data_IF_368051838997
#
_entry.id   IF_368051838997
#
_cell.length_a   1.000
_cell.length_b   1.000
_cell.length_c   1.000
_cell.angle_alpha   90.00
_cell.angle_beta   90.00
_cell.angle_gamma   90.00
#
_symmetry.space_group_name_H-M   'P 1'
#
loop_
_entity.id
_entity.type
_entity.pdbx_description
1 polymer ?
#
# COMPACT_ATOMS: atom_id res chain seq x y z
N UNK A 1 -4.10 -19.18 -12.37
CA UNK A 1 -3.05 -18.39 -12.01
C UNK A 1 -2.04 -19.17 -10.40
N UNK A 2 -1.31 -19.06 -10.38
CA UNK A 2 -0.43 -20.17 -9.49
C UNK A 2 -0.25 -18.86 -8.37
N UNK A 3 -0.57 -19.25 -7.29
CA UNK A 3 -0.23 -18.37 -6.59
C UNK A 3 1.40 -17.57 -6.77
N UNK A 4 2.07 -18.57 -6.92
CA UNK A 4 3.41 -17.79 -6.55
C UNK A 4 3.68 -17.09 -7.90
N UNK A 5 3.16 -17.26 -9.56
CA UNK A 5 3.53 -16.16 -10.10
C UNK A 5 2.67 -15.08 -9.84
N UNK A 6 1.21 -15.03 -9.36
CA UNK A 6 0.77 -14.05 -8.57
C UNK A 6 1.75 -13.09 -7.68
N UNK A 7 2.20 -13.78 -6.48
CA UNK A 7 3.05 -13.04 -5.88
C UNK A 7 4.48 -12.69 -6.50
N UNK A 8 5.07 -13.06 -7.63
CA UNK A 8 6.21 -12.76 -8.60
C UNK A 8 5.84 -11.63 -8.81
N UNK A 9 5.00 -11.59 -10.04
CA UNK A 9 4.25 -10.26 -10.35
C UNK A 9 3.85 -8.88 -9.65
N UNK A 10 3.09 -9.35 -8.37
CA UNK A 10 2.80 -8.25 -7.34
C UNK A 10 4.28 -7.85 -6.93
N UNK A 11 5.11 -8.46 -6.72
CA UNK A 11 6.42 -8.19 -6.15
C UNK A 11 7.03 -7.10 -6.92
N UNK A 12 7.07 -7.78 -8.19
CA UNK A 12 7.92 -7.10 -9.54
C UNK A 12 7.27 -5.35 -9.57
N UNK A 13 6.21 -5.25 -9.57
CA UNK A 13 5.02 -4.46 -9.49
C UNK A 13 5.37 -3.29 -8.70
N UNK A 14 5.63 -3.80 -7.27
CA UNK A 14 5.86 -3.16 -5.73
C UNK A 14 7.25 -2.55 -5.91
N UNK A 15 8.25 -3.32 -6.26
CA UNK A 15 9.88 -3.12 -6.92
C UNK A 15 9.78 -1.77 -7.78
N UNK A 16 9.16 -2.01 -8.98
CA UNK A 16 9.46 -0.79 -9.92
C UNK A 16 8.32 0.14 -9.55
N UNK A 17 7.43 0.60 -8.70
CA UNK A 17 6.24 1.42 -8.08
C UNK A 17 7.45 1.97 -7.36
N UNK A 18 8.57 1.24 -6.06
CA UNK A 18 8.86 1.40 -5.24
C UNK A 18 10.61 2.49 -5.73
N UNK A 19 11.07 2.13 -6.84
CA UNK A 19 11.99 2.61 -7.45
C UNK A 19 11.17 4.13 -8.66
N UNK A 20 10.19 4.07 -8.95
CA UNK A 20 9.18 5.41 -9.68
C UNK A 20 9.62 6.34 -8.04
N UNK A 21 9.60 6.14 -7.47
CA UNK A 21 9.62 6.93 -5.93
C UNK A 21 11.02 7.70 -5.96
N UNK A 22 12.10 6.88 -5.81
CA UNK A 22 13.52 7.12 -6.71
C UNK A 22 13.67 8.46 -7.30
N UNK A 23 12.69 7.85 -8.68
CA UNK A 23 13.18 9.26 -9.83
C UNK A 23 12.30 10.11 -9.36
N UNK A 24 11.14 10.09 -8.47
CA UNK A 24 10.50 11.80 -8.47
C UNK A 24 10.94 12.57 -7.69
N UNK A 25 11.85 11.84 -6.79
CA UNK A 25 12.68 12.26 -5.42
C UNK A 25 14.00 12.96 -6.24
N UNK A 26 14.20 12.20 -7.00
CA UNK A 26 15.61 13.08 -8.15
C UNK A 26 15.38 14.12 -8.98
N UNK A 27 14.03 14.04 -9.85
CA UNK A 27 13.40 15.31 -10.39
C UNK A 27 12.84 16.60 -9.49
N UNK A 28 12.74 16.41 -8.51
CA UNK A 28 12.33 17.99 -7.38
C UNK A 28 13.97 18.21 -7.18
N UNK A 29 14.05 19.22 -7.56
CA UNK A 29 15.69 20.13 -7.04
C UNK A 29 15.15 20.75 -5.70
N UNK A 30 14.18 20.65 -5.12
CA UNK A 30 14.30 20.98 -3.30
C UNK A 30 14.23 19.98 -2.67
N UNK A 31 14.96 20.47 -1.56
CA UNK A 31 15.79 19.12 -0.39
C UNK A 31 14.59 18.61 0.48
N UNK A 32 14.38 17.57 0.60
CA UNK A 32 13.23 16.93 1.02
C UNK A 32 12.49 17.47 2.65
N UNK A 33 13.28 18.33 3.14
CA UNK A 33 12.93 18.78 3.96
C UNK A 33 12.15 20.12 3.69
N UNK A 34 12.26 20.68 2.91
CA UNK A 34 11.83 21.66 2.30
C UNK A 34 10.53 21.63 1.56
N UNK A 35 10.09 20.39 1.33
CA UNK A 35 8.61 19.82 0.32
C UNK A 35 7.87 20.11 1.36
N UNK A 36 6.58 20.90 0.93
CA UNK A 36 5.20 21.06 1.35
C UNK A 36 4.64 19.51 2.28
N UNK A 37 4.32 19.67 3.05
CA UNK A 37 3.52 18.60 4.33
C UNK A 37 3.33 17.09 3.48
N UNK A 38 2.18 17.81 2.51
CA UNK A 38 1.25 17.46 1.67
C UNK A 38 2.43 16.10 0.52
N UNK A 39 2.78 16.76 0.22
CA UNK A 39 4.45 15.49 -0.78
C UNK A 39 4.88 15.21 -0.13
N UNK A 40 5.29 15.46 0.92
CA UNK A 40 6.03 14.33 1.80
C UNK A 40 5.41 13.62 2.44
N UNK A 41 4.38 13.44 2.73
CA UNK A 41 3.32 12.37 3.10
C UNK A 41 2.71 11.13 2.09
N UNK A 42 2.29 11.92 0.63
CA UNK A 42 2.17 11.74 -0.43
C UNK A 42 3.30 10.25 -0.90
N UNK A 43 4.70 10.83 -0.56
CA UNK A 43 5.84 10.38 -0.57
C UNK A 43 6.38 9.04 0.15
N UNK A 44 5.81 9.47 1.64
CA UNK A 44 6.03 8.45 2.63
C UNK A 44 4.87 6.78 2.16
N UNK A 45 3.40 7.68 1.98
CA UNK A 45 2.40 6.73 1.54
C UNK A 45 2.35 6.16 0.51
N UNK A 46 3.41 6.29 -0.45
CA UNK A 46 4.01 5.58 -2.29
C UNK A 46 5.00 4.44 -1.71
N UNK A 47 5.93 4.84 -0.84
CA UNK A 47 6.70 4.13 -0.57
C UNK A 47 6.05 2.97 0.55
N UNK A 48 5.36 3.73 1.22
CA UNK A 48 4.85 2.68 2.44
C UNK A 48 3.92 1.39 1.43
N UNK A 49 3.44 1.69 0.82
CA UNK A 49 2.20 1.24 -0.23
C UNK A 49 2.79 0.49 -1.14
N UNK A 50 4.24 0.87 -1.27
CA UNK A 50 5.01 -0.35 -2.20
C UNK A 50 5.80 -1.31 -1.52
N UNK A 51 6.51 -0.48 -0.33
CA UNK A 51 7.13 -1.71 0.48
C UNK A 51 6.50 -2.93 1.09
N UNK A 52 5.36 -2.56 2.09
CA UNK A 52 4.41 -3.43 2.67
C UNK A 52 3.79 -4.58 1.33
N UNK A 53 3.69 -4.59 0.06
CA UNK A 53 3.04 -5.54 -0.62
C UNK A 53 4.56 -6.25 -0.90
N UNK A 54 5.45 -5.66 -1.19
CA UNK A 54 6.84 -6.31 -1.11
C UNK A 54 7.17 -7.45 -0.26
N UNK A 55 7.29 -6.94 0.63
CA UNK A 55 7.20 -7.68 1.94
C UNK A 55 6.27 -9.02 2.27
N UNK A 56 4.81 -8.38 1.90
CA UNK A 56 3.95 -9.23 2.19
C UNK A 56 3.96 -10.25 0.98
N UNK A 57 4.31 -10.28 -0.04
CA UNK A 57 5.06 -11.27 -1.52
C UNK A 57 6.13 -11.58 -1.15
N UNK A 58 7.03 -11.23 -0.70
CA UNK A 58 8.37 -12.28 -0.27
C UNK A 58 7.69 -13.52 0.83
N UNK A 59 7.46 -13.11 1.68
CA UNK A 59 6.66 -13.61 3.06
C UNK A 59 5.84 -14.68 2.60
N UNK A 60 5.13 -14.81 1.99
CA UNK A 60 4.34 -15.73 1.44
C UNK A 60 4.94 -16.11 0.18
N UNK A 61 5.81 -15.72 -0.34
CA UNK A 61 6.68 -16.94 -1.49
C UNK A 61 7.61 -17.97 -0.66
N UNK A 62 8.34 -17.42 0.58
CA UNK A 62 9.06 -17.97 1.43
C UNK A 62 8.31 -18.97 2.25
N UNK A 63 7.06 -19.00 2.68
CA UNK A 63 6.16 -19.77 3.02
C UNK A 63 5.71 -21.03 2.35
N UNK A 64 5.79 -20.43 0.86
CA UNK A 64 5.48 -21.66 -0.22
C UNK A 64 6.21 -22.41 -0.09
N UNK A 65 7.87 -21.80 -0.19
CA UNK A 65 8.99 -22.91 -0.44
C UNK A 65 8.89 -24.98 0.57
N UNK A 66 8.09 -24.28 1.76
CA UNK A 66 7.83 -25.36 2.55
C UNK A 66 6.95 -26.32 2.08
N UNK A 67 7.54 -27.64 1.96
CA UNK A 67 6.71 -28.84 1.43
C UNK A 67 6.48 -30.02 2.68
N UNK A 68 5.65 -30.53 2.46
CA UNK A 68 4.22 -29.73 2.15
C UNK A 68 3.74 -28.66 2.12
N UNK A 69 2.64 -27.83 1.32
CA UNK A 69 2.33 -26.61 1.48
C UNK A 69 1.43 -26.96 2.95
N UNK A 70 1.56 -26.01 4.03
CA UNK A 70 1.12 -26.36 5.25
C UNK A 70 -0.73 -25.29 4.99
N UNK A 71 -1.80 -26.34 5.61
CA UNK A 71 -3.01 -25.85 5.80
C UNK A 71 -3.22 -24.65 6.21
N UNK A 72 -2.54 -23.85 6.59
CA UNK A 72 -2.61 -22.84 7.59
C UNK A 72 -1.93 -21.48 6.88
N UNK A 73 -0.98 -21.49 5.75
CA UNK A 73 0.20 -20.73 5.03
C UNK A 73 -1.34 -19.10 5.07
N UNK A 74 -2.32 -19.89 4.17
CA UNK A 74 -2.63 -18.31 4.23
C UNK A 74 -3.13 -17.45 5.59
N UNK A 75 -3.86 -17.99 6.60
CA UNK A 75 -4.31 -17.27 7.95
C UNK A 75 -3.13 -16.77 8.42
N UNK A 76 -1.52 -16.99 8.26
CA UNK A 76 -0.27 -16.92 8.65
C UNK A 76 -0.54 -15.61 8.16
N UNK A 77 -0.05 -15.74 6.53
CA UNK A 77 0.14 -14.52 5.47
C UNK A 77 -1.29 -13.28 5.88
N UNK A 78 -2.21 -13.58 6.12
CA UNK A 78 -3.10 -12.60 6.31
C UNK A 78 -2.73 -12.11 7.49
N UNK A 79 -2.32 -12.85 8.62
CA UNK A 79 -2.14 -12.27 10.01
C UNK A 79 -1.04 -11.33 10.14
N UNK A 80 -0.15 -11.51 9.29
CA UNK A 80 1.20 -10.94 9.15
C UNK A 80 0.61 -9.90 8.33
N UNK A 81 -0.20 -9.61 7.19
CA UNK A 81 -0.74 -8.19 6.53
C UNK A 81 -1.36 -7.78 7.47
N UNK A 82 -2.46 -8.56 8.10
CA UNK A 82 -3.04 -7.66 9.14
C UNK A 82 -2.49 -6.85 10.01
N UNK A 83 -1.50 -7.73 10.96
CA UNK A 83 -0.34 -6.64 11.95
C UNK A 83 0.24 -5.76 11.11
N UNK A 84 0.77 -5.94 9.93
CA UNK A 84 1.42 -4.17 9.35
C UNK A 84 0.80 -3.36 8.81
N UNK A 85 -0.36 -3.79 8.60
CA UNK A 85 -1.21 -2.94 7.65
C UNK A 85 -2.63 -2.29 9.22
N UNK A 86 -2.17 -2.68 10.13
CA UNK A 86 -2.90 -1.55 11.47
C UNK A 86 -2.38 -0.27 11.64
N UNK A 87 -0.81 -0.62 12.12
CA UNK A 87 -0.41 0.87 12.20
C UNK A 87 -0.44 1.80 11.04
N UNK A 88 -0.23 1.29 9.86
CA UNK A 88 -0.66 2.14 9.06
C UNK A 88 -1.68 2.79 8.48
N UNK A 89 -2.87 1.84 9.03
CA UNK A 89 -4.40 2.70 9.20
C UNK A 89 -4.52 3.00 10.03
N UNK A 90 -3.98 3.56 11.05
CA UNK A 90 -3.71 4.49 12.53
C UNK A 90 -3.63 5.69 12.13
N UNK A 91 -1.93 5.86 11.69
CA UNK A 91 -1.34 6.44 11.32
C UNK A 91 -2.39 7.42 10.39
N UNK A 92 -2.57 6.96 9.10
CA UNK A 92 -3.57 7.22 8.24
C UNK A 92 -4.61 8.38 8.94
N UNK A 93 -5.34 7.66 9.63
CA UNK A 93 -6.55 8.23 10.32
C UNK A 93 -6.29 9.17 11.37
N UNK A 94 -5.32 9.15 11.98
CA UNK A 94 -4.94 9.92 13.28
C UNK A 94 -4.07 11.51 12.31
N UNK A 95 -3.66 11.05 10.98
CA UNK A 95 -3.31 12.80 10.04
C UNK A 95 -4.61 12.64 8.96
N UNK A 96 -5.24 11.93 9.00
CA UNK A 96 -6.97 12.43 8.17
C UNK A 96 -7.48 13.37 9.23
N UNK A 97 -7.45 13.16 10.53
CA UNK A 97 -7.99 14.23 11.44
C UNK A 97 -7.20 15.80 11.90
N UNK A 98 -6.02 15.31 11.53
CA UNK A 98 -5.25 16.93 11.50
C UNK A 98 -4.97 17.25 10.31
N UNK A 99 -5.14 16.79 8.87
CA UNK A 99 -5.12 17.56 7.91
C UNK A 99 -6.16 18.03 6.95
N UNK A 100 -7.32 17.71 8.13
CA UNK A 100 -8.60 18.00 7.37
C UNK A 100 -9.19 19.59 7.31
N UNK A 101 -8.72 20.51 7.94
CA UNK A 101 -8.71 21.47 7.99
C UNK A 101 -8.30 22.52 6.87
N UNK A 102 -7.33 22.59 6.22
CA UNK A 102 -6.77 23.01 5.53
C UNK A 102 -5.91 23.19 4.54
N UNK A 103 -5.22 21.90 3.59
CA UNK A 103 -5.04 21.42 2.92
C UNK A 103 -5.43 21.04 1.71
N UNK A 104 -6.47 19.59 1.67
CA UNK A 104 -7.24 18.63 1.04
C UNK A 104 -8.33 19.63 0.27
N UNK A 105 -8.40 20.06 -1.20
CA UNK A 105 -9.23 20.61 -2.23
C UNK A 105 -10.18 19.27 -2.24
N UNK A 106 -11.57 19.52 -2.36
CA UNK A 106 -12.66 18.80 -2.78
C UNK A 106 -11.89 17.45 -3.44
N UNK A 107 -11.78 17.38 -4.66
CA UNK A 107 -11.37 15.95 -5.15
C UNK A 107 -10.55 15.05 -4.70
N UNK A 108 -9.28 15.61 -3.86
CA UNK A 108 -8.11 15.46 -2.92
C UNK A 108 -8.85 14.50 -1.63
N UNK A 109 -10.10 14.85 -1.13
CA UNK A 109 -10.51 14.49 0.26
C UNK A 109 -11.67 13.20 -0.09
N UNK A 110 -12.28 13.08 -1.32
CA UNK A 110 -13.39 12.04 -2.07
C UNK A 110 -12.37 10.73 -2.00
N UNK A 111 -11.05 11.16 -3.25
CA UNK A 111 -10.42 10.06 -2.97
C UNK A 111 -9.58 9.45 -1.93
N UNK A 112 -8.82 9.88 -1.11
CA UNK A 112 -8.48 9.89 0.16
C UNK A 112 -9.93 8.98 1.07
N UNK A 113 -10.80 9.38 1.18
CA UNK A 113 -11.94 8.50 1.93
C UNK A 113 -12.11 7.34 0.88
N UNK A 114 -12.20 7.71 -0.26
CA UNK A 114 -12.75 5.89 -1.35
C UNK A 114 -11.36 5.19 -0.83
N UNK A 115 -10.04 5.44 -1.03
CA UNK A 115 -9.18 4.58 -0.55
C UNK A 115 -8.92 4.14 0.93
N UNK A 116 -9.32 5.06 2.08
CA UNK A 116 -9.28 4.83 3.46
C UNK A 116 -10.84 3.50 3.65
N UNK A 117 -11.65 3.84 3.27
CA UNK A 117 -13.07 2.64 2.70
C UNK A 117 -12.44 1.45 2.64
N UNK A 118 -11.74 1.31 1.50
CA UNK A 118 -11.54 0.65 0.65
C UNK A 118 -10.37 -0.80 1.20
N UNK A 119 -9.55 0.34 1.70
CA UNK A 119 -8.44 -0.12 2.86
C UNK A 119 -8.84 -0.44 4.03
N UNK A 120 -10.04 -0.63 4.19
CA UNK A 120 -10.73 -0.90 5.63
C UNK A 120 -11.67 -2.29 5.28
N UNK A 121 -12.33 -1.99 4.27
CA UNK A 121 -13.03 -3.11 3.74
C UNK A 121 -12.02 -4.35 3.75
N UNK A 122 -10.67 -4.18 3.12
CA UNK A 122 -9.49 -5.32 2.76
C UNK A 122 -9.30 -5.85 4.34
N UNK A 123 -8.99 -4.72 5.22
CA UNK A 123 -8.76 -5.41 6.81
C UNK A 123 -9.87 -6.62 7.40
N UNK A 124 -10.60 -5.64 7.03
CA UNK A 124 -12.27 -6.38 7.73
C UNK A 124 -12.40 -7.84 6.48
N UNK A 125 -12.12 -7.96 5.98
CA UNK A 125 -12.06 -9.21 4.53
C UNK A 125 -10.52 -10.08 4.55
N UNK A 126 -9.39 -9.39 5.45
CA UNK A 126 -8.34 -10.60 6.53
C UNK A 126 -8.90 -10.78 7.14
N UNK A 127 -9.36 -10.31 8.60
CA UNK A 127 -10.09 -10.84 9.29
C UNK A 127 -10.50 -11.92 9.31
N UNK A 128 -11.43 -12.05 8.28
CA UNK A 128 -12.40 -13.33 7.87
C UNK A 128 -11.74 -14.38 7.24
N UNK A 129 -10.84 -13.89 6.57
CA UNK A 129 -9.69 -14.82 6.05
C UNK A 129 -9.00 -15.20 7.28
N UNK A 130 -8.80 -15.36 8.45
CA UNK A 130 -7.99 -15.73 9.23
C UNK A 130 -8.93 -16.72 9.83
N UNK A 131 -10.18 -15.83 10.10
CA UNK A 131 -11.01 -16.77 10.85
C UNK A 131 -11.66 -18.24 10.35
N UNK A 132 -12.20 -17.90 9.03
CA UNK A 132 -13.06 -18.73 8.06
C UNK A 132 -12.04 -19.47 6.95
N UNK A 133 -12.01 -18.35 5.88
CA UNK A 133 -11.81 -18.98 4.73
C UNK A 133 -10.44 -19.52 4.85
N UNK A 134 -9.29 -18.82 4.64
CA UNK A 134 -7.97 -18.82 4.58
C UNK A 134 -7.93 -19.70 3.22
N UNK A 135 -8.22 -18.71 2.73
CA UNK A 135 -7.92 -18.89 0.80
C UNK A 135 -6.59 -17.73 0.69
N UNK A 136 -6.43 -17.75 -0.54
CA UNK A 136 -5.41 -16.91 -1.25
C UNK A 136 -5.49 -15.55 -1.94
N UNK A 137 -6.96 -15.50 -2.53
CA UNK A 137 -7.67 -14.54 -2.75
C UNK A 137 -7.80 -12.77 -1.58
N UNK A 138 -8.22 -12.92 -0.79
CA UNK A 138 -8.04 -12.59 0.07
C UNK A 138 -6.88 -11.50 0.84
N UNK A 139 -5.98 -12.73 0.84
CA UNK A 139 -4.76 -11.94 0.93
C UNK A 139 -3.96 -11.22 -0.02
N UNK A 140 -4.01 -11.82 -1.66
CA UNK A 140 -3.92 -11.33 -2.70
C UNK A 140 -4.63 -9.94 -2.87
N UNK A 141 -5.78 -9.96 -2.45
CA UNK A 141 -6.69 -8.44 -2.65
C UNK A 141 -5.96 -7.34 -1.65
N UNK A 142 -5.44 -7.62 -0.35
CA UNK A 142 -5.06 -6.58 0.35
C UNK A 142 -3.31 -6.10 -0.46
N UNK A 143 -2.41 -6.79 -0.93
CA UNK A 143 -1.30 -6.66 -1.79
C UNK A 143 -1.75 -5.54 -2.98
N UNK A 144 -2.89 -6.06 -3.69
CA UNK A 144 -3.33 -5.54 -4.88
C UNK A 144 -3.69 -4.17 -4.58
N UNK A 145 -4.39 -3.75 -3.31
CA UNK A 145 -4.98 -2.02 -2.94
C UNK A 145 -3.93 -1.68 -2.77
N UNK A 146 -2.79 -2.67 -1.90
CA UNK A 146 -1.75 -1.23 -1.59
C UNK A 146 -1.31 -1.03 -3.41
N UNK A 147 -0.91 -1.65 -4.21
CA UNK A 147 -0.21 -1.14 -5.07
C UNK A 147 -0.93 -0.47 -5.65
N UNK A 148 -2.30 -0.22 -6.20
CA UNK A 148 -3.21 0.76 -6.79
C UNK A 148 -3.17 2.07 -6.08
N UNK A 149 -2.91 1.83 -4.52
CA UNK A 149 -2.72 3.01 -3.71
C UNK A 149 -1.48 3.75 -4.35
N UNK A 150 -0.28 2.79 -4.19
CA UNK A 150 0.75 3.58 -4.63
C UNK A 150 1.03 3.84 -5.59
N UNK A 151 0.25 3.60 -6.74
CA UNK A 151 -0.05 4.20 -7.89
C UNK A 151 -0.36 5.29 -8.43
N UNK A 152 -1.69 5.21 -7.47
CA UNK A 152 -2.79 6.46 -7.23
C UNK A 152 -1.76 7.60 -6.89
N UNK A 153 -1.43 7.56 -5.77
CA UNK A 153 -0.02 8.68 -5.54
C UNK A 153 0.88 8.93 -6.41
N UNK A 154 1.43 8.04 -6.90
CA UNK A 154 2.56 8.34 -8.12
C UNK A 154 2.06 9.21 -8.97
N UNK A 155 0.59 8.64 -9.71
CA UNK A 155 -0.26 9.56 -10.59
C UNK A 155 -0.09 11.36 -9.79
N UNK A 156 -0.43 11.13 -9.10
CA UNK A 156 -0.94 12.46 -8.21
C UNK A 156 0.53 12.86 -7.83
N UNK A 157 1.45 12.65 -7.84
CA UNK A 157 2.64 13.39 -7.45
C UNK A 157 3.46 13.89 -8.94
N UNK A 158 3.42 13.34 -10.00
CA UNK A 158 3.36 13.27 -11.31
C UNK A 158 2.46 14.51 -11.73
N UNK A 159 0.94 14.15 -11.58
CA UNK A 159 0.59 15.21 -12.38
C UNK A 159 -0.05 16.65 -11.84
N UNK A 160 0.46 16.65 -9.97
CA UNK A 160 -0.01 17.70 -9.43
C UNK A 160 1.39 18.65 -9.09
N UNK A 161 2.44 18.17 -10.27
CA UNK A 161 3.69 18.81 -10.19
C UNK A 161 2.93 20.73 -10.04
N UNK A 162 3.39 21.22 -9.18
CA UNK A 162 3.26 22.78 -9.94
C UNK A 162 3.88 22.95 -11.27
N UNK A 163 3.01 24.00 -11.59
CA UNK A 163 3.25 24.38 -13.17
C UNK A 163 4.74 25.50 -12.66
N UNK A 164 5.72 25.84 -12.92
CA UNK A 164 6.50 26.49 -12.75
C UNK A 164 5.83 27.89 -13.22
N UNK A 165 5.38 28.58 -12.44
CA UNK A 165 5.58 30.45 -13.32
C UNK A 165 6.66 30.46 -12.20
#
# INVERSE_FOLDING_TARGET
>A
MEPNEALGIAAQVAVALAGFAGVVVVFRPQSLHQWAAVDRFRLRLLLHNSICPLAYALFAMLLLTIKPTPLWIWRECSLFGLLFQMPGAIVAFRNSHKLTSNEFKGASRTLFYALGLLGTATLVLQVINIAKLNLFWPFFLSIFMHLIAAMLQFARMVLLLPENE
#
